data_IF_004774957997
#
_entry.id   IF_004774957997
#
_cell.length_a   1.000
_cell.length_b   1.000
_cell.length_c   1.000
_cell.angle_alpha   90.00
_cell.angle_beta   90.00
_cell.angle_gamma   90.00
#
_symmetry.space_group_name_H-M   'P 1'
#
loop_
_entity.id
_entity.type
_entity.pdbx_description
1 polymer ?
#
# COMPACT_ATOMS: atom_id res chain seq x y z
N UNK A 1 -13.52 5.88 -13.84
CA UNK A 1 -13.96 5.01 -12.98
C UNK A 1 -12.77 4.79 -11.62
N UNK A 2 -13.60 4.97 -10.04
CA UNK A 2 -12.72 5.28 -9.60
C UNK A 2 -12.47 4.20 -9.03
N UNK A 3 -11.10 3.92 -8.14
CA UNK A 3 -10.93 2.42 -7.49
C UNK A 3 -10.20 2.96 -5.97
N UNK A 4 -11.25 2.55 -4.76
CA UNK A 4 -10.74 2.61 -3.49
C UNK A 4 -9.52 1.86 -3.33
N UNK A 5 -8.67 2.22 -2.56
CA UNK A 5 -7.08 1.63 -2.11
C UNK A 5 -7.37 2.05 -0.53
N UNK A 6 -6.35 0.94 0.23
CA UNK A 6 -6.21 1.06 1.29
C UNK A 6 -4.39 1.03 1.51
N UNK A 7 -4.03 1.79 2.47
CA UNK A 7 -2.93 1.93 2.71
C UNK A 7 -2.06 1.83 4.43
N UNK A 8 -1.88 0.41 5.07
CA UNK A 8 -1.50 0.43 6.24
C UNK A 8 0.02 0.88 6.61
N UNK A 9 -0.20 1.20 7.92
CA UNK A 9 0.35 2.31 8.58
C UNK A 9 1.09 1.83 9.62
N UNK A 10 2.20 0.62 9.45
CA UNK A 10 2.23 -0.22 10.25
C UNK A 10 4.13 0.51 11.16
N UNK A 11 4.03 0.68 12.72
CA UNK A 11 5.13 1.21 13.58
C UNK A 11 5.43 -0.20 14.68
N UNK A 12 6.45 0.01 14.47
CA UNK A 12 6.94 -0.88 15.60
C UNK A 12 8.85 -0.71 15.84
N UNK A 13 9.42 -0.56 17.09
CA UNK A 13 10.07 0.32 17.30
C UNK A 13 10.81 1.10 17.28
N UNK A 14 9.98 2.52 16.82
CA UNK A 14 10.19 3.56 16.09
C UNK A 14 10.48 3.91 14.59
N UNK A 15 10.56 2.43 13.77
CA UNK A 15 10.08 2.85 12.44
C UNK A 15 8.67 2.51 11.68
N UNK A 16 8.69 2.49 10.53
CA UNK A 16 7.71 2.12 9.87
C UNK A 16 7.89 0.97 8.80
N UNK A 17 7.09 0.44 8.35
CA UNK A 17 7.64 -0.65 7.51
C UNK A 17 6.92 -0.10 6.08
N UNK A 18 7.81 0.25 5.35
CA UNK A 18 8.06 0.55 3.49
C UNK A 18 8.52 -0.97 2.96
N UNK A 19 7.59 -0.80 2.04
CA UNK A 19 8.08 -1.85 1.22
C UNK A 19 8.65 -1.23 -0.46
N UNK A 20 9.45 -1.89 -1.53
CA UNK A 20 10.58 -1.17 -2.54
C UNK A 20 9.48 -1.58 -3.80
N UNK A 21 8.70 -0.92 -4.83
CA UNK A 21 7.61 -0.78 -5.64
C UNK A 21 9.09 -1.72 -6.94
N UNK A 22 8.86 -3.05 -7.23
CA UNK A 22 9.18 -3.46 -8.33
C UNK A 22 9.40 -2.61 -9.46
N UNK A 23 10.17 -2.92 -10.24
CA UNK A 23 11.19 -2.13 -11.51
C UNK A 23 10.06 -1.68 -12.69
N UNK A 24 8.84 -2.89 -12.50
CA UNK A 24 8.67 -2.90 -14.08
C UNK A 24 7.02 -2.16 -13.47
N UNK A 25 6.62 -1.55 -12.10
CA UNK A 25 5.26 -0.85 -12.12
C UNK A 25 5.78 0.57 -12.22
N UNK A 26 4.80 1.11 -12.39
CA UNK A 26 4.35 2.54 -12.46
C UNK A 26 5.33 3.15 -11.02
N UNK A 27 5.62 3.45 -10.73
CA UNK A 27 6.99 4.29 -9.82
C UNK A 27 7.76 3.42 -9.28
N UNK A 28 8.18 2.33 -10.17
CA UNK A 28 9.02 1.35 -10.14
C UNK A 28 10.57 1.86 -8.86
N UNK A 29 10.87 1.19 -8.12
CA UNK A 29 11.64 1.60 -7.47
C UNK A 29 11.91 2.33 -6.08
N UNK A 30 10.76 2.78 -6.02
CA UNK A 30 10.50 3.99 -5.17
C UNK A 30 9.85 3.35 -3.76
N UNK A 31 9.73 3.85 -2.60
CA UNK A 31 9.27 3.62 -1.30
C UNK A 31 7.89 3.83 -1.41
N UNK A 32 6.83 2.91 -0.90
CA UNK A 32 5.36 2.70 -0.62
C UNK A 32 4.94 1.95 1.06
N UNK A 33 3.86 2.48 1.56
CA UNK A 33 3.22 1.80 2.31
C UNK A 33 2.69 0.20 2.10
N UNK A 34 2.77 -0.46 2.74
CA UNK A 34 2.28 -1.99 2.32
C UNK A 34 0.18 -2.00 2.08
N UNK A 35 -0.18 -2.31 1.31
CA UNK A 35 -1.66 -1.96 0.91
C UNK A 35 -2.27 -2.70 -0.25
N UNK A 36 -3.46 -2.07 -0.75
CA UNK A 36 -4.43 -2.93 -1.68
C UNK A 36 -5.73 -2.36 -2.04
N UNK A 37 -6.05 -2.51 -3.41
CA UNK A 37 -7.39 -2.44 -3.77
C UNK A 37 -8.41 -3.11 -3.06
N UNK A 38 -9.75 -1.76 -2.76
CA UNK A 38 -10.53 -3.19 -2.13
C UNK A 38 -11.63 -3.37 -3.32
N UNK A 39 -11.99 -4.49 -2.97
CA UNK A 39 -12.40 -5.30 -3.61
C UNK A 39 -14.16 -5.01 -3.27
N UNK A 40 -15.08 -5.22 -4.56
CA UNK A 40 -16.58 -5.11 -4.35
C UNK A 40 -17.27 -6.00 -3.11
N UNK A 41 -17.76 -5.74 -1.90
CA UNK A 41 -18.05 -6.12 -0.85
C UNK A 41 -17.09 -5.98 0.47
N UNK A 42 -15.99 -5.60 0.34
CA UNK A 42 -15.00 -5.45 0.81
C UNK A 42 -15.17 -3.97 1.96
N UNK A 43 -15.15 -3.91 3.24
CA UNK A 43 -14.64 -2.90 4.26
C UNK A 43 -13.64 -2.94 4.26
N UNK A 44 -13.53 -1.29 4.36
CA UNK A 44 -11.73 -0.77 4.56
C UNK A 44 -11.34 -0.91 5.91
N UNK A 45 -12.33 -0.98 6.64
CA UNK A 45 -11.30 -1.43 8.20
C UNK A 45 -11.86 -2.92 8.15
#
# INVERSE_FOLDING_TARGET
MSIRVIAAVIRRDGAFLLGRRPTNKRHGGMWEFPGGKVKPGEKPE
#
